data_IF_922714137369
#
_entry.id   IF_922714137369
#
_cell.length_a   1.000
_cell.length_b   1.000
_cell.length_c   1.000
_cell.angle_alpha   90.00
_cell.angle_beta   90.00
_cell.angle_gamma   90.00
#
_symmetry.space_group_name_H-M   'P 1'
#
loop_
_entity.id
_entity.type
_entity.pdbx_description
1 polymer ?
#
# COMPACT_ATOMS: atom_id res chain seq x y z
N UNK A 1 -6.51 7.60 18.14
CA UNK A 1 -6.83 7.60 16.88
C UNK A 1 -5.52 7.03 16.25
N UNK A 2 -6.11 5.79 15.26
CA UNK A 2 -5.18 4.84 15.22
C UNK A 2 -4.71 5.35 13.51
N UNK A 3 -3.49 6.06 14.28
CA UNK A 3 -1.91 5.82 13.25
C UNK A 3 -1.72 4.58 12.59
N UNK A 4 -2.41 4.57 11.06
CA UNK A 4 -2.32 3.34 10.13
C UNK A 4 -0.55 4.01 9.78
N UNK A 5 0.14 3.50 9.44
CA UNK A 5 1.67 3.79 8.51
C UNK A 5 1.71 2.64 6.88
N UNK A 6 0.98 3.95 6.25
CA UNK A 6 1.43 2.89 4.69
C UNK A 6 2.37 3.25 3.83
N UNK A 7 3.31 2.23 3.40
CA UNK A 7 4.12 2.40 2.64
C UNK A 7 3.79 2.18 1.64
N UNK A 8 4.51 3.23 0.50
CA UNK A 8 4.35 2.88 -1.07
C UNK A 8 5.88 2.79 -1.39
N UNK A 9 6.13 1.77 -2.35
CA UNK A 9 6.77 1.11 -3.39
C UNK A 9 6.84 1.49 -4.56
N UNK A 10 7.18 1.81 -5.27
CA UNK A 10 6.85 2.37 -6.81
C UNK A 10 8.12 2.27 -7.59
N UNK A 11 7.96 1.20 -8.49
CA UNK A 11 9.20 0.83 -9.00
C UNK A 11 9.81 1.81 -10.14
N UNK A 12 9.32 3.10 -10.71
CA UNK A 12 9.69 4.28 -10.98
C UNK A 12 9.95 5.41 -10.38
N UNK A 13 9.90 5.38 -8.83
CA UNK A 13 9.88 6.55 -7.42
C UNK A 13 8.68 7.57 -7.96
N UNK A 14 7.91 7.07 -8.26
CA UNK A 14 6.15 7.56 -8.29
C UNK A 14 6.08 7.33 -6.64
N UNK A 15 4.16 8.09 -6.92
CA UNK A 15 3.02 7.86 -5.29
C UNK A 15 3.21 8.16 -4.97
N UNK A 16 4.34 9.90 -4.69
CA UNK A 16 3.90 10.91 -3.92
C UNK A 16 2.39 11.45 -3.92
N UNK A 17 1.72 11.43 -5.17
CA UNK A 17 -0.20 11.81 -4.88
C UNK A 17 -0.98 10.77 -4.24
N UNK A 18 -0.18 9.43 -4.40
CA UNK A 18 -0.80 8.33 -3.21
C UNK A 18 -0.15 8.48 -2.01
N UNK A 19 0.72 8.86 -1.43
CA UNK A 19 1.21 9.13 -0.15
C UNK A 19 0.15 10.74 0.49
N UNK A 20 0.25 11.79 -0.37
CA UNK A 20 -0.99 12.75 -0.19
C UNK A 20 -2.19 12.42 0.10
N UNK A 21 -2.62 11.61 -0.87
CA UNK A 21 -3.86 10.84 -0.29
C UNK A 21 -4.45 9.75 1.32
N UNK A 22 -3.09 9.44 1.40
CA UNK A 22 -3.11 8.77 2.92
C UNK A 22 -3.23 9.48 3.96
N UNK A 23 -2.09 10.83 3.77
CA UNK A 23 -2.19 11.64 4.85
C UNK A 23 -3.25 12.57 4.71
N UNK A 24 -3.79 13.04 3.72
CA UNK A 24 -5.27 13.59 3.83
C UNK A 24 -6.58 12.79 4.58
N UNK A 25 -5.97 11.41 4.62
CA UNK A 25 -7.33 10.84 5.31
C UNK A 25 -6.80 10.52 6.93
N UNK A 26 -5.64 11.08 7.16
CA UNK A 26 -5.11 10.64 9.02
C UNK A 26 -4.18 9.40 8.91
N UNK A 27 -3.71 8.99 7.95
CA UNK A 27 -2.47 8.04 7.63
C UNK A 27 -1.23 8.45 7.72
N UNK A 28 -0.15 7.39 8.32
CA UNK A 28 1.33 8.23 7.69
C UNK A 28 1.60 7.48 6.69
N UNK A 29 2.17 8.14 5.62
CA UNK A 29 2.75 8.07 4.22
C UNK A 29 4.30 7.70 4.53
N UNK A 30 4.79 6.06 4.53
CA UNK A 30 6.13 6.00 3.66
C UNK A 30 6.61 6.06 2.18
N UNK A 31 7.03 6.79 1.61
CA UNK A 31 7.32 6.67 0.30
C UNK A 31 9.24 5.94 -0.10
N UNK A 32 9.13 5.48 0.29
CA UNK A 32 10.60 4.62 -0.73
C UNK A 32 10.63 5.32 -2.20
N UNK A 33 12.22 5.63 -1.69
CA UNK A 33 12.66 6.23 -2.83
C UNK A 33 13.61 5.30 -3.65
N UNK A 34 13.44 6.33 -5.56
CA UNK A 34 14.45 5.28 -6.18
C UNK A 34 13.99 4.40 -7.00
N UNK A 35 14.72 3.88 -8.01
CA UNK A 35 13.91 2.83 -8.98
C UNK A 35 14.64 1.31 -8.11
N UNK A 36 13.38 0.41 -8.26
CA UNK A 36 13.44 -0.54 -7.57
C UNK A 36 12.68 -0.66 -6.12
N UNK A 37 12.12 0.71 -5.82
CA UNK A 37 11.21 0.59 -4.78
C UNK A 37 10.38 -0.50 -4.03
N UNK A 38 9.95 -0.98 -5.35
CA UNK A 38 8.80 -1.97 -4.99
C UNK A 38 9.63 -3.47 -4.42
N UNK A 39 10.76 -3.79 -4.87
CA UNK A 39 11.04 -4.71 -4.26
C UNK A 39 11.42 -4.75 -2.86
N UNK A 40 11.87 -3.25 -2.20
CA UNK A 40 12.06 -3.15 -0.35
C UNK A 40 10.90 -3.02 -0.09
N UNK A 41 9.35 -2.89 -0.22
CA UNK A 41 8.18 -2.82 0.04
C UNK A 41 8.03 -3.46 1.87
N UNK A 42 8.41 -4.91 2.01
CA UNK A 42 8.27 -6.09 2.50
C UNK A 42 9.30 -5.29 3.85
N UNK A 43 10.35 -4.89 3.03
CA UNK A 43 11.54 -4.70 4.68
C UNK A 43 11.00 -3.23 5.23
N UNK A 44 10.53 -2.43 4.19
CA UNK A 44 10.21 -1.22 5.00
C UNK A 44 9.18 -1.00 5.64
N UNK A 45 7.99 -2.09 5.42
CA UNK A 45 7.27 -2.41 5.96
C UNK A 45 7.23 -3.39 7.48
N UNK A 46 8.01 -3.85 7.37
CA UNK A 46 8.78 -4.41 8.90
C UNK A 46 9.28 -3.46 9.37
N UNK A 47 9.92 -2.60 9.31
CA UNK A 47 10.79 -1.83 9.57
C UNK A 47 10.05 -0.59 10.35
N UNK A 48 9.27 -0.21 9.60
CA UNK A 48 7.94 0.71 9.95
C UNK A 48 7.22 0.31 11.03
N UNK A 49 6.68 -0.79 11.19
CA UNK A 49 5.64 -1.52 11.75
C UNK A 49 4.39 -1.33 10.67
N UNK A 50 4.35 -1.20 9.83
CA UNK A 50 3.19 -0.87 8.89
C UNK A 50 2.24 -1.60 8.57
N UNK A 51 1.18 -0.79 8.48
CA UNK A 51 -0.16 -2.01 8.78
C UNK A 51 -0.40 -2.26 6.93
N UNK A 52 -0.33 -1.58 6.04
CA UNK A 52 -0.59 -1.46 4.68
C UNK A 52 0.79 -1.55 3.83
N UNK A 53 0.60 -1.89 2.77
CA UNK A 53 2.09 -1.83 1.65
C UNK A 53 1.35 -1.76 0.71
N UNK A 54 1.60 -0.73 -0.71
CA UNK A 54 1.28 -0.88 -1.59
C UNK A 54 2.61 -0.60 -2.61
N UNK A 55 2.70 -1.31 -4.02
CA UNK A 55 3.44 -2.22 -4.45
C UNK A 55 3.01 -1.78 -6.15
N UNK A 56 3.53 -0.64 -6.40
CA UNK A 56 3.57 0.29 -7.90
C UNK A 56 4.43 -0.69 -9.07
N UNK A 57 4.45 -1.40 -9.63
CA UNK A 57 4.83 -1.84 -11.24
C UNK A 57 3.73 -2.19 -12.06
N UNK A 58 4.34 -2.48 -13.40
CA UNK A 58 3.41 -2.70 -14.53
C UNK A 58 2.52 -3.22 -14.10
N UNK A 59 1.82 -4.59 -13.18
CA UNK A 59 0.90 -5.20 -12.51
C UNK A 59 1.34 -5.29 -10.53
N UNK A 60 2.12 -4.16 -10.41
CA UNK A 60 2.10 -4.26 -8.58
C UNK A 60 2.23 -5.75 -8.01
N UNK A 61 2.72 -6.48 -8.83
CA UNK A 61 2.51 -7.99 -8.36
C UNK A 61 4.32 -8.71 -7.64
N UNK A 62 5.02 -7.68 -8.18
CA UNK A 62 6.59 -7.88 -7.91
C UNK A 62 6.97 -7.78 -6.30
N UNK A 63 6.52 -6.98 -6.16
CA UNK A 63 6.92 -6.07 -4.61
C UNK A 63 5.93 -6.73 -3.71
N UNK A 64 4.89 -6.87 -4.34
CA UNK A 64 3.80 -7.87 -3.24
C UNK A 64 4.24 -9.04 -2.89
N UNK A 65 4.30 -10.05 -3.93
CA UNK A 65 4.86 -12.02 -4.21
C UNK A 65 6.30 -11.59 -2.98
N UNK A 66 7.40 -10.57 -3.05
CA UNK A 66 8.16 -10.72 -2.35
C UNK A 66 7.95 -10.52 -0.85
N UNK A 67 7.22 -9.47 -0.49
CA UNK A 67 6.73 -8.95 0.75
C UNK A 67 5.77 -10.18 1.09
N UNK A 68 5.12 -11.36 0.59
CA UNK A 68 4.33 -11.64 1.11
C UNK A 68 5.53 -13.43 0.96
N UNK A 69 6.85 -13.69 0.35
CA UNK A 69 7.18 -14.45 0.63
C UNK A 69 8.29 -14.66 1.82
N UNK A 70 8.52 -13.48 1.75
CA UNK A 70 9.67 -13.03 2.77
C UNK A 70 9.29 -12.97 4.31
N UNK A 71 7.81 -12.31 4.26
CA UNK A 71 7.19 -11.86 5.60
C UNK A 71 5.57 -12.73 5.98
N UNK A 72 5.38 -13.04 5.12
CA UNK A 72 4.13 -13.71 4.97
C UNK A 72 2.86 -12.92 5.48
N UNK A 73 3.31 -11.64 4.45
CA UNK A 73 1.80 -10.60 4.17
C UNK A 73 0.80 -10.96 3.28
N UNK A 74 -0.22 -11.01 3.72
CA UNK A 74 -1.64 -11.28 2.91
C UNK A 74 -1.46 -10.37 1.86
N UNK A 75 -1.03 -10.76 0.87
CA UNK A 75 -1.01 -9.57 -0.54
C UNK A 75 -2.07 -10.46 -1.60
N UNK A 76 -2.45 -9.08 -2.43
CA UNK A 76 -3.06 -9.00 -3.44
C UNK A 76 -2.66 -8.16 -4.56
N UNK A 77 -2.54 -8.85 -5.92
CA UNK A 77 -1.92 -7.52 -7.14
C UNK A 77 -2.92 -8.11 -7.82
N UNK A 78 -1.95 -7.03 -9.07
CA UNK A 78 -2.96 -6.97 -10.66
C UNK A 78 -3.92 -6.06 -10.86
N UNK A 79 -4.23 -5.23 -9.79
CA UNK A 79 -5.37 -4.77 -9.63
C UNK A 79 -5.29 -3.33 -10.08
N UNK A 80 -6.69 -3.08 -11.18
CA UNK A 80 -6.62 -1.88 -11.75
C UNK A 80 -7.29 -0.76 -11.74
N UNK A 81 -8.81 -0.92 -10.31
CA UNK A 81 -9.37 -0.03 -10.07
C UNK A 81 -8.86 0.05 -8.45
N UNK A 82 -9.70 1.00 -7.71
CA UNK A 82 -9.59 1.71 -6.43
C UNK A 82 -10.36 0.84 -5.16
N UNK A 83 -11.64 0.28 -6.34
CA UNK A 83 -12.68 -0.32 -5.32
C UNK A 83 -11.79 -2.01 -5.47
N UNK A 84 -10.84 -2.15 -6.11
CA UNK A 84 -10.44 -3.67 -5.67
C UNK A 84 -9.66 -3.95 -4.84
N UNK A 85 -8.64 -2.77 -4.67
CA UNK A 85 -8.02 -2.33 -3.11
C UNK A 85 -8.64 -1.93 -2.15
N UNK A 86 -9.68 -1.29 -2.04
CA UNK A 86 -11.17 -1.57 -0.88
C UNK A 86 -11.43 -2.70 -0.68
N UNK A 87 -11.81 -3.55 -1.30
CA UNK A 87 -11.96 -4.76 -1.29
C UNK A 87 -10.84 -6.10 -1.11
N UNK A 88 -9.68 -5.78 -1.46
CA UNK A 88 -8.67 -6.40 -0.92
C UNK A 88 -8.72 -6.34 0.82
N UNK A 89 -8.50 -4.98 1.12
CA UNK A 89 -8.15 -4.41 2.95
C UNK A 89 -9.90 -5.26 3.44
N UNK A 90 -10.57 -5.09 3.15
CA UNK A 90 -12.32 -6.00 3.45
C UNK A 90 -11.80 -7.30 3.67
N UNK A 91 -11.02 -7.85 2.58
CA UNK A 91 -10.81 -9.56 2.46
C UNK A 91 -9.49 -9.84 3.67
N UNK A 92 -9.01 -8.76 4.34
CA UNK A 92 -7.86 -8.82 5.01
C UNK A 92 -6.40 -8.45 4.68
N UNK A 93 -6.22 -8.20 3.41
CA UNK A 93 -4.75 -8.03 2.69
C UNK A 93 -4.15 -6.68 3.22
N UNK A 94 -2.79 -6.89 3.58
CA UNK A 94 -1.75 -5.92 4.05
C UNK A 94 -1.24 -5.35 2.51
N UNK A 95 -1.09 -6.02 2.09
CA UNK A 95 -0.11 -5.97 0.38
C UNK A 95 -0.77 -5.69 -0.40
N UNK A 96 -0.70 -4.48 -1.40
CA UNK A 96 -1.58 -4.26 -2.07
C UNK A 96 -0.95 -3.80 -3.35
N UNK A 97 -0.96 -4.71 -4.69
CA UNK A 97 -0.55 -4.55 -6.07
C UNK A 97 -1.11 -3.73 -6.79
N UNK A 98 -1.19 -2.66 -7.49
CA UNK A 98 -1.32 -1.68 -8.52
C UNK A 98 -0.51 -2.05 -9.92
N UNK A 99 -0.89 -1.75 -10.57
CA UNK A 99 -0.89 -1.34 -12.31
C UNK A 99 -0.81 0.16 -12.16
N UNK A 100 0.67 0.74 -11.56
CA UNK A 100 1.13 2.43 -12.61
C UNK A 100 -0.04 3.31 -11.77
N UNK A 101 -0.57 3.33 -10.51
CA UNK A 101 -1.87 3.96 -10.15
C UNK A 101 -1.87 5.53 -9.41
N UNK A 102 -0.56 6.05 -9.17
CA UNK A 102 -0.15 6.88 -8.30
C UNK A 102 -1.30 7.99 -8.56
N UNK A 103 -2.45 8.14 -7.84
CA UNK A 103 -3.90 9.16 -7.74
C UNK A 103 -3.49 9.38 -5.96
N UNK A 104 -4.23 10.47 -5.85
CA UNK A 104 -4.83 10.92 -4.34
C UNK A 104 -6.06 9.90 -3.71
N UNK A 105 -7.14 9.91 -4.58
CA UNK A 105 -8.16 9.15 -4.11
C UNK A 105 -7.71 7.61 -4.04
N UNK A 106 -6.80 6.94 -4.49
CA UNK A 106 -6.62 5.83 -4.33
C UNK A 106 -6.26 5.87 -2.98
N UNK A 107 -4.81 6.78 -2.59
CA UNK A 107 -4.18 6.91 -1.20
C UNK A 107 -5.42 7.42 0.23
N UNK A 108 -6.58 8.03 -0.02
CA UNK A 108 -7.50 8.35 0.52
C UNK A 108 -8.35 7.37 0.88
N UNK A 109 -8.51 6.28 -0.13
CA UNK A 109 -9.80 5.23 -0.22
C UNK A 109 -9.46 4.26 0.46
N UNK A 110 -8.27 3.90 0.21
CA UNK A 110 -7.75 2.84 1.38
C UNK A 110 -7.52 3.15 2.71
N UNK A 111 -7.07 4.32 3.08
CA UNK A 111 -6.78 4.61 4.25
C UNK A 111 -8.27 4.65 4.94
N UNK A 112 -8.99 4.90 4.38
CA UNK A 112 -10.79 5.60 4.98
C UNK A 112 -11.11 3.77 5.07
N UNK A 113 -10.94 3.03 3.62
CA UNK A 113 -11.17 1.54 3.86
C UNK A 113 -10.62 0.78 5.44
N UNK A 114 -9.72 1.20 5.57
CA UNK A 114 -8.69 0.32 6.88
C UNK A 114 -9.04 0.87 7.59
N UNK A 115 -9.63 1.71 8.23
CA UNK A 115 -9.78 3.00 8.97
C UNK A 115 -11.22 2.33 9.61
N UNK A 116 -12.50 2.05 8.79
CA UNK A 116 -13.39 1.47 8.74
C UNK A 116 -13.25 0.12 9.10
N UNK A 117 -12.66 -0.65 8.47
CA UNK A 117 -12.64 -2.31 9.16
C UNK A 117 -11.68 -2.79 10.36
N UNK A 118 -10.88 -1.83 10.35
CA UNK A 118 -10.03 -2.03 11.82
C UNK A 118 -9.87 -0.76 13.17
N UNK A 119 -10.46 0.23 12.69
CA UNK A 119 -10.50 1.42 13.28
C UNK A 119 -11.65 1.69 15.06
N UNK A 120 -13.15 0.58 14.03
CA UNK A 120 -13.50 0.39 15.33
C UNK A 120 -13.56 -0.80 16.51
N UNK A 121 -12.31 -0.76 17.14
CA UNK A 121 -12.42 -1.13 18.31
C UNK A 121 -12.16 -0.19 19.33
#
# INVERSE_FOLDING_TARGET
>A
MGNITVVIGDRLGKGQKVGLGVESAGGKAVVIPGMAADMKLGDVMKAENAQLGISFCGSGGAGAITAQTKYGYKSKYGMRSIEEGVTAINEGCNVLGFGFMDKEELGKKLVEAYLKKYGNA
#
